data_IF_487588771506
#
_entry.id   IF_487588771506
#
_cell.length_a   1.000
_cell.length_b   1.000
_cell.length_c   1.000
_cell.angle_alpha   90.00
_cell.angle_beta   90.00
_cell.angle_gamma   90.00
#
_symmetry.space_group_name_H-M   'P 1'
#
loop_
_entity.id
_entity.type
_entity.pdbx_description
1 polymer ?
#
# COMPACT_ATOMS: atom_id res chain seq x y z
N UNK A 1 25.91 -3.07 6.72
CA UNK A 1 24.49 -2.45 7.51
C UNK A 1 23.26 -3.28 6.87
N UNK A 2 22.38 -2.93 7.70
CA UNK A 2 20.57 -2.94 7.53
C UNK A 2 20.22 -2.48 7.79
N UNK A 3 18.90 -2.36 7.46
CA UNK A 3 17.78 -1.45 6.65
C UNK A 3 16.36 -1.95 6.85
N UNK A 4 15.53 -1.57 8.05
CA UNK A 4 14.08 -2.67 8.30
C UNK A 4 13.03 -1.57 8.38
N UNK A 5 11.91 -1.71 7.38
CA UNK A 5 10.94 -1.35 7.71
C UNK A 5 10.03 -1.17 8.91
N UNK A 6 9.42 -0.06 9.67
CA UNK A 6 9.08 -0.46 10.84
C UNK A 6 7.43 0.00 10.62
N UNK A 7 6.42 -1.00 11.45
CA UNK A 7 5.02 -0.47 11.43
C UNK A 7 4.46 -1.37 12.76
N UNK A 8 3.65 -0.31 13.71
CA UNK A 8 3.42 -1.18 14.37
C UNK A 8 2.19 -0.43 15.51
N UNK A 9 0.97 -0.75 15.91
CA UNK A 9 0.32 -0.14 16.75
C UNK A 9 1.03 0.93 17.72
N UNK A 10 0.15 2.34 17.66
CA UNK A 10 1.19 3.31 18.70
C UNK A 10 -0.23 3.32 19.74
N UNK A 11 0.42 2.20 20.93
CA UNK A 11 -0.57 2.50 22.10
C UNK A 11 -0.38 3.71 23.08
N UNK A 12 1.06 4.19 22.82
CA UNK A 12 1.99 5.12 23.52
C UNK A 12 2.41 6.29 22.74
N UNK A 13 2.70 7.37 23.41
CA UNK A 13 3.17 8.25 22.88
C UNK A 13 4.96 8.21 21.90
N UNK A 14 5.07 8.58 20.38
CA UNK A 14 6.10 8.63 19.92
C UNK A 14 7.39 7.96 20.84
N UNK A 15 7.82 8.82 21.81
CA UNK A 15 9.09 9.11 22.27
C UNK A 15 9.12 7.56 23.45
N UNK A 16 8.04 7.39 23.96
CA UNK A 16 7.96 5.91 24.62
C UNK A 16 7.97 5.18 23.85
N UNK A 17 7.21 4.62 22.21
CA UNK A 17 7.74 3.53 21.53
C UNK A 17 9.12 3.89 21.12
N UNK A 18 9.89 4.78 20.79
CA UNK A 18 11.36 4.81 20.21
C UNK A 18 12.26 4.33 21.48
N UNK A 19 11.79 3.98 22.75
CA UNK A 19 12.44 3.50 23.86
C UNK A 19 13.32 1.77 23.61
N UNK A 20 11.87 1.44 22.73
CA UNK A 20 12.14 -0.27 22.76
C UNK A 20 12.54 -0.49 21.78
N UNK A 21 13.49 0.40 20.75
CA UNK A 21 14.94 0.84 19.90
C UNK A 21 15.94 1.29 20.42
N UNK A 22 16.24 2.47 21.41
CA UNK A 22 16.53 2.59 21.57
C UNK A 22 17.52 1.91 22.57
N UNK A 23 16.74 0.98 23.44
CA UNK A 23 17.34 0.24 24.15
C UNK A 23 18.43 0.17 25.30
N UNK A 24 18.55 1.58 25.92
CA UNK A 24 18.95 2.09 26.79
C UNK A 24 20.32 2.56 25.99
N UNK A 25 20.67 2.83 25.08
CA UNK A 25 21.89 2.85 24.02
C UNK A 25 21.66 4.56 23.86
N UNK A 26 23.21 5.66 24.13
CA UNK A 26 23.45 6.84 23.42
C UNK A 26 22.69 7.96 22.66
N UNK A 27 22.17 8.12 22.94
CA UNK A 27 21.10 8.89 21.61
C UNK A 27 22.15 10.20 21.95
N UNK A 28 22.77 10.30 20.14
CA UNK A 28 23.76 11.37 19.97
C UNK A 28 22.97 12.86 19.44
N UNK A 29 21.99 12.06 18.81
CA UNK A 29 20.89 13.77 18.13
C UNK A 29 19.31 13.22 18.22
N UNK A 30 18.44 13.82 18.43
CA UNK A 30 17.06 13.78 17.93
C UNK A 30 16.50 14.85 16.97
N UNK A 31 15.71 14.99 16.19
CA UNK A 31 15.20 16.23 15.81
C UNK A 31 13.17 15.22 15.48
N UNK A 32 12.73 16.88 15.40
CA UNK A 32 11.27 16.29 15.28
C UNK A 32 10.74 15.96 13.69
N UNK A 33 10.22 15.21 12.79
CA UNK A 33 10.16 15.56 11.81
C UNK A 33 8.59 15.51 11.90
N UNK A 34 8.17 16.23 10.34
CA UNK A 34 6.52 16.68 10.14
C UNK A 34 6.73 16.42 8.42
N UNK A 35 5.65 15.63 7.61
CA UNK A 35 5.22 15.04 6.63
C UNK A 35 3.92 14.57 6.67
N UNK A 36 3.32 15.65 5.71
CA UNK A 36 2.11 15.07 4.93
C UNK A 36 1.03 15.16 5.96
N UNK A 37 1.45 15.65 7.01
CA UNK A 37 0.09 15.68 8.40
C UNK A 37 0.96 14.65 9.06
N UNK A 38 1.96 13.87 8.94
CA UNK A 38 2.01 13.12 9.89
C UNK A 38 3.35 13.34 11.02
N UNK A 39 3.26 13.34 12.23
CA UNK A 39 4.51 14.22 13.52
C UNK A 39 5.09 12.76 13.42
N UNK A 40 6.36 13.33 14.14
CA UNK A 40 7.32 12.22 14.11
C UNK A 40 8.63 12.20 14.78
N UNK A 41 9.21 11.53 14.97
CA UNK A 41 10.68 12.01 14.90
C UNK A 41 11.69 10.82 14.60
N UNK A 42 13.14 11.71 14.42
CA UNK A 42 14.48 10.65 13.88
C UNK A 42 15.56 11.06 15.47
N UNK A 43 16.21 9.97 14.92
CA UNK A 43 17.35 9.92 15.72
C UNK A 43 18.12 9.02 15.69
N UNK A 44 19.51 9.72 16.06
CA UNK A 44 20.74 9.18 15.93
C UNK A 44 20.99 8.21 17.50
N UNK A 45 22.15 7.28 17.47
CA UNK A 45 22.36 6.90 18.65
C UNK A 45 23.34 5.77 18.18
N UNK A 46 24.12 5.67 19.04
CA UNK A 46 25.29 4.56 18.92
C UNK A 46 25.23 3.17 20.48
N UNK A 47 26.04 1.90 19.99
CA UNK A 47 25.72 1.23 21.07
C UNK A 47 26.81 1.83 22.19
N UNK A 48 26.89 1.44 23.54
CA UNK A 48 27.57 1.67 24.77
C UNK A 48 28.75 1.62 24.48
N UNK A 49 29.29 0.66 23.37
CA UNK A 49 30.99 0.28 22.74
C UNK A 49 30.79 1.27 22.14
N UNK A 50 30.17 1.96 21.38
CA UNK A 50 30.28 2.92 19.73
C UNK A 50 30.70 2.14 18.60
N UNK A 51 30.23 0.80 18.88
CA UNK A 51 31.17 0.32 17.27
C UNK A 51 29.57 -0.22 16.43
N UNK A 52 28.79 0.08 17.56
CA UNK A 52 27.41 -0.06 16.33
C UNK A 52 27.05 1.32 15.76
N UNK A 53 26.01 1.65 15.28
CA UNK A 53 25.79 3.72 14.83
C UNK A 53 23.92 2.95 14.64
N UNK A 54 23.37 3.71 14.77
CA UNK A 54 21.85 3.41 14.34
C UNK A 54 21.10 4.56 13.61
N UNK A 55 20.45 4.74 13.16
CA UNK A 55 19.32 5.44 12.91
C UNK A 55 17.48 5.10 13.34
N UNK A 56 16.82 5.94 13.53
CA UNK A 56 15.79 5.50 13.68
C UNK A 56 14.50 7.00 13.55
N UNK A 57 13.76 6.35 12.49
CA UNK A 57 12.51 7.68 11.70
C UNK A 57 11.37 6.19 12.62
N UNK A 58 10.23 7.55 13.15
CA UNK A 58 9.10 7.08 13.70
C UNK A 58 8.31 8.16 12.78
N UNK A 59 7.20 7.80 12.43
CA UNK A 59 5.84 8.54 12.24
C UNK A 59 4.67 8.08 12.30
N UNK A 60 3.89 8.94 13.05
CA UNK A 60 2.40 8.69 13.80
C UNK A 60 1.59 8.91 12.59
N UNK A 61 0.43 7.87 12.22
CA UNK A 61 -0.54 7.86 11.73
C UNK A 61 -1.97 7.60 13.00
N UNK A 62 -2.81 8.64 12.80
CA UNK A 62 -3.96 8.60 13.80
C UNK A 62 -4.92 7.98 12.28
N UNK A 63 -6.12 7.02 13.30
CA UNK A 63 -7.24 6.49 12.88
C UNK A 63 -8.09 6.89 12.15
N UNK A 64 -8.42 8.49 11.96
CA UNK A 64 -9.30 8.97 10.51
C UNK A 64 -8.27 9.19 9.27
N UNK A 65 -7.46 8.68 9.17
CA UNK A 65 -6.55 8.61 8.47
C UNK A 65 -6.39 7.41 7.12
N UNK A 66 -6.57 6.79 8.25
CA UNK A 66 -6.92 4.98 7.60
C UNK A 66 -7.95 4.32 6.92
N UNK A 67 -8.94 5.24 7.11
CA UNK A 67 -10.59 4.72 6.17
C UNK A 67 -10.14 4.34 4.99
N UNK A 68 -10.29 2.93 4.42
CA UNK A 68 -10.00 2.28 3.15
C UNK A 68 -8.91 1.76 2.88
N UNK A 69 -7.72 1.68 3.84
CA UNK A 69 -6.26 0.86 3.88
C UNK A 69 -6.45 -0.32 3.89
N UNK A 70 -5.75 -1.52 3.08
CA UNK A 70 -5.72 -3.19 3.58
C UNK A 70 -5.14 -2.89 4.70
N UNK A 71 -5.78 -4.02 5.72
CA UNK A 71 -5.04 -4.48 6.87
C UNK A 71 -3.38 -4.93 7.17
N UNK A 72 -2.87 -4.05 8.11
CA UNK A 72 -1.37 -4.26 8.16
C UNK A 72 -0.91 -5.42 8.79
N UNK A 73 0.09 -6.20 7.88
CA UNK A 73 0.40 -7.37 7.87
C UNK A 73 0.83 -7.73 9.34
N UNK A 74 0.55 -8.45 10.51
CA UNK A 74 1.14 -8.67 11.94
C UNK A 74 2.76 -8.23 12.09
N UNK A 75 2.83 -7.50 13.04
CA UNK A 75 4.36 -6.96 12.91
C UNK A 75 4.84 -8.60 13.41
N UNK A 76 5.87 -8.88 12.52
CA UNK A 76 7.07 -10.13 12.63
C UNK A 76 7.76 -9.59 14.03
N UNK A 77 7.76 -10.73 15.05
CA UNK A 77 8.70 -10.69 16.34
C UNK A 77 10.08 -10.38 15.49
N UNK A 78 10.98 -9.05 16.68
CA UNK A 78 12.05 -9.17 16.19
C UNK A 78 12.84 -10.22 16.72
N UNK A 79 14.09 -10.31 16.11
CA UNK A 79 14.86 -11.51 16.09
C UNK A 79 15.39 -11.43 17.75
N UNK A 80 14.97 -11.88 18.53
CA UNK A 80 15.78 -12.27 20.10
C UNK A 80 16.25 -13.33 19.72
N UNK A 81 17.50 -13.34 20.33
CA UNK A 81 18.91 -14.55 20.38
C UNK A 81 17.85 -15.80 21.46
N UNK A 82 17.72 -16.69 20.65
CA UNK A 82 17.45 -18.16 20.90
C UNK A 82 18.61 -17.97 22.49
N UNK A 83 17.90 -19.04 23.41
CA UNK A 83 18.63 -19.22 24.51
C UNK A 83 18.92 -21.11 24.24
N UNK A 84 19.91 -21.56 24.47
CA UNK A 84 19.85 -22.98 24.52
C UNK A 84 18.92 -23.67 25.71
N UNK A 85 18.70 -24.96 25.35
CA UNK A 85 17.68 -25.35 26.41
C UNK A 85 18.48 -26.83 26.53
N UNK A 86 18.66 -26.84 28.17
CA UNK A 86 19.35 -27.94 28.75
C UNK A 86 18.28 -29.32 28.71
N UNK A 87 18.41 -30.29 28.24
CA UNK A 87 18.44 -32.05 28.61
C UNK A 87 16.72 -32.01 29.53
N UNK A 88 16.58 -33.13 29.17
CA UNK A 88 15.72 -34.66 29.17
C UNK A 88 14.30 -34.97 29.96
N UNK A 89 13.56 -34.81 28.88
CA UNK A 89 12.46 -35.94 28.97
C UNK A 89 11.56 -36.51 30.38
N UNK A 90 10.68 -36.58 30.40
CA UNK A 90 9.64 -37.40 30.91
C UNK A 90 8.20 -37.60 30.09
N UNK A 91 8.03 -38.80 29.77
CA UNK A 91 6.53 -38.91 29.23
C UNK A 91 5.41 -39.20 30.18
N UNK A 92 4.13 -38.84 29.88
CA UNK A 92 3.40 -39.21 31.06
C UNK A 92 2.16 -39.52 30.07
N UNK A 93 1.55 -40.24 30.41
CA UNK A 93 0.07 -41.49 29.49
C UNK A 93 -0.91 -40.17 29.40
N UNK A 94 -1.59 -40.45 28.23
CA UNK A 94 -3.12 -40.19 28.42
C UNK A 94 -4.29 -39.90 28.25
N UNK A 95 -5.19 -39.76 29.50
CA UNK A 95 -6.46 -39.40 29.54
C UNK A 95 -7.26 -38.87 28.57
N UNK A 96 -7.84 -40.01 28.20
CA UNK A 96 -9.68 -39.35 27.26
C UNK A 96 -9.98 -38.61 26.82
N UNK A 97 -10.57 -37.22 25.81
CA UNK A 97 -10.96 -35.96 25.84
C UNK A 97 -12.03 -35.80 26.42
N UNK A 98 -12.22 -35.23 27.28
CA UNK A 98 -13.85 -34.20 28.03
C UNK A 98 -13.72 -33.20 26.73
N UNK A 99 -15.30 -33.20 26.47
CA UNK A 99 -15.54 -32.05 25.64
C UNK A 99 -15.61 -30.94 26.02
N UNK A 100 -14.89 -30.02 25.00
CA UNK A 100 -14.65 -28.95 25.54
C UNK A 100 -16.05 -28.14 24.88
N UNK A 101 -16.01 -27.38 25.63
CA UNK A 101 -17.10 -25.82 24.97
C UNK A 101 -16.32 -25.28 24.93
N UNK A 102 -17.02 -25.26 22.90
CA UNK A 102 -16.92 -24.07 22.08
C UNK A 102 -16.55 -22.54 22.86
N UNK A 103 -15.04 -22.17 22.30
CA UNK A 103 -15.14 -20.62 23.21
C UNK A 103 -15.68 -19.55 22.43
N UNK A 104 -16.87 -18.84 23.05
CA UNK A 104 -17.37 -17.35 22.48
C UNK A 104 -16.23 -16.45 21.72
N UNK A 105 -16.17 -16.42 20.53
CA UNK A 105 -15.10 -15.80 20.11
C UNK A 105 -15.03 -14.76 21.36
N UNK A 106 -13.63 -14.26 21.31
CA UNK A 106 -13.68 -13.16 22.15
C UNK A 106 -13.59 -11.51 20.94
N UNK A 107 -14.56 -10.67 21.50
CA UNK A 107 -14.72 -9.57 20.67
C UNK A 107 -13.07 -9.44 20.20
N UNK A 108 -13.02 -8.69 18.67
CA UNK A 108 -11.67 -8.41 18.45
C UNK A 108 -11.20 -7.06 18.76
N UNK A 109 -9.92 -7.21 19.21
CA UNK A 109 -9.67 -6.12 20.49
C UNK A 109 -9.68 -5.04 19.70
N UNK A 110 -10.13 -3.93 20.38
CA UNK A 110 -10.13 -2.37 19.61
C UNK A 110 -8.86 -2.08 18.79
N UNK A 111 -9.60 -1.43 17.73
CA UNK A 111 -8.73 -1.25 16.68
C UNK A 111 -7.80 0.14 17.17
N UNK A 112 -6.42 -0.07 17.23
CA UNK A 112 -5.35 0.84 18.27
C UNK A 112 -5.82 1.96 17.91
N UNK A 113 -5.60 3.16 18.10
CA UNK A 113 -5.96 4.42 17.79
C UNK A 113 -5.16 5.19 17.21
N UNK A 114 -4.37 4.96 17.18
CA UNK A 114 -2.87 5.70 15.63
C UNK A 114 -2.17 4.03 15.75
N UNK A 115 -1.09 4.65 15.03
CA UNK A 115 -0.20 3.61 14.09
C UNK A 115 1.01 4.00 14.20
N UNK A 116 2.36 3.34 14.26
CA UNK A 116 3.73 4.31 14.05
C UNK A 116 4.38 3.45 12.62
N UNK A 117 4.61 4.14 11.63
CA UNK A 117 5.37 3.93 10.55
C UNK A 117 6.64 4.69 10.69
N UNK A 118 7.83 3.81 10.18
CA UNK A 118 9.48 4.33 9.88
C UNK A 118 9.76 3.71 9.36
N UNK A 119 11.72 3.57 9.69
CA UNK A 119 12.73 2.93 9.66
C UNK A 119 13.71 3.10 10.63
N UNK A 120 14.49 1.59 10.66
CA UNK A 120 15.28 1.05 11.40
C UNK A 120 16.50 0.73 10.69
N UNK A 121 18.01 1.65 11.14
CA UNK A 121 18.97 1.44 10.56
C UNK A 121 19.85 0.88 11.30
N UNK A 122 20.81 -0.32 11.03
CA UNK A 122 22.02 -0.17 11.89
C UNK A 122 23.12 -0.77 11.09
N UNK A 123 24.56 -0.55 11.59
CA UNK A 123 25.51 -0.92 11.24
C UNK A 123 26.79 -1.19 12.10
N UNK A 124 28.25 -1.35 11.53
CA UNK A 124 29.49 -0.89 12.15
C UNK A 124 29.62 0.85 11.92
N UNK A 125 30.14 1.26 13.30
CA UNK A 125 30.02 2.54 13.40
C UNK A 125 31.03 3.14 11.95
N UNK A 126 31.71 2.72 11.78
CA UNK A 126 33.03 3.16 10.49
C UNK A 126 32.15 2.82 8.92
N UNK A 127 31.64 2.23 8.45
CA UNK A 127 30.79 1.53 7.54
C UNK A 127 29.43 2.49 7.40
N UNK A 128 28.61 2.64 9.17
CA UNK A 128 27.62 3.62 9.10
C UNK A 128 27.14 5.35 8.90
N UNK A 129 28.59 5.67 9.47
CA UNK A 129 28.97 6.99 9.04
C UNK A 129 29.35 7.29 7.85
N UNK A 130 30.06 6.41 7.28
CA UNK A 130 30.08 6.77 5.46
C UNK A 130 28.83 6.77 4.70
N UNK A 131 27.81 5.57 5.31
CA UNK A 131 27.01 5.49 4.21
C UNK A 131 25.58 6.72 5.22
N UNK A 132 25.74 7.22 6.39
CA UNK A 132 24.62 8.15 6.89
C UNK A 132 24.31 8.94 5.45
N UNK A 133 24.39 9.63 4.81
CA UNK A 133 23.95 10.38 3.96
C UNK A 133 22.75 9.56 3.25
N UNK A 134 22.98 8.74 2.75
CA UNK A 134 21.98 7.82 2.26
C UNK A 134 21.07 7.33 2.70
N UNK A 135 21.11 6.73 4.41
CA UNK A 135 19.96 6.76 5.30
C UNK A 135 19.20 7.85 5.45
N UNK A 136 20.07 8.99 5.48
CA UNK A 136 18.66 10.02 5.58
C UNK A 136 18.53 10.21 4.73
N UNK A 137 18.63 10.15 3.46
CA UNK A 137 17.84 10.29 1.56
C UNK A 137 17.26 9.01 2.17
N UNK A 138 16.95 7.80 2.23
CA UNK A 138 16.22 7.31 2.93
C UNK A 138 14.86 7.36 3.47
N UNK A 139 15.61 7.58 4.75
CA UNK A 139 14.84 8.39 5.84
C UNK A 139 13.64 9.62 5.51
N UNK A 140 14.17 10.80 4.71
CA UNK A 140 13.74 11.98 4.15
C UNK A 140 12.80 11.66 2.59
N UNK A 141 13.03 10.47 1.86
CA UNK A 141 12.06 10.19 1.04
C UNK A 141 10.61 8.77 1.61
N UNK A 142 10.93 8.31 2.53
CA UNK A 142 10.21 7.65 3.42
C UNK A 142 8.32 9.09 3.96
N UNK A 143 7.63 8.35 3.05
CA UNK A 143 6.37 8.88 2.84
C UNK A 143 5.08 7.63 3.38
N UNK A 144 4.60 8.33 4.36
CA UNK A 144 3.33 7.66 4.94
C UNK A 144 2.19 8.41 3.90
N UNK A 145 1.39 7.45 2.73
CA UNK A 145 0.80 7.31 1.94
C UNK A 145 -0.91 7.08 2.43
N UNK A 146 -1.55 8.32 2.30
CA UNK A 146 -2.76 8.47 2.79
C UNK A 146 -3.93 8.90 1.91
N UNK A 147 -4.64 7.90 1.15
CA UNK A 147 -5.20 8.18 0.12
C UNK A 147 -6.72 9.25 0.34
N UNK A 148 -6.81 8.63 1.55
CA UNK A 148 -8.31 10.06 1.65
C UNK A 148 -7.59 11.72 1.98
N UNK A 149 -6.77 11.90 2.17
CA UNK A 149 -5.84 13.14 1.98
C UNK A 149 -5.49 13.80 0.86
N UNK A 150 -5.47 12.90 -0.39
CA UNK A 150 -5.10 12.76 -1.79
C UNK A 150 -6.20 14.16 -2.05
N UNK A 151 -5.53 15.22 -3.34
CA UNK A 151 -6.22 15.96 -3.75
C UNK A 151 -7.44 14.94 -4.16
N UNK A 152 -8.97 15.79 -4.40
CA UNK A 152 -10.00 15.07 -4.90
C UNK A 152 -10.19 15.85 -6.04
N UNK A 153 -10.37 14.83 -7.19
CA UNK A 153 -10.55 14.99 -8.44
C UNK A 153 -12.10 14.41 -9.03
N UNK A 154 -12.83 15.68 -9.41
CA UNK A 154 -14.43 15.20 -9.75
C UNK A 154 -14.44 15.82 -11.20
N UNK A 155 -15.53 15.05 -11.33
CA UNK A 155 -16.59 15.28 -12.51
C UNK A 155 -17.76 15.09 -12.49
N UNK A 156 -18.68 16.03 -12.40
CA UNK A 156 -20.34 15.70 -12.25
C UNK A 156 -20.71 15.34 -13.59
N UNK A 157 -20.49 15.76 -14.46
CA UNK A 157 -21.01 15.59 -15.75
C UNK A 157 -20.56 13.37 -16.18
N UNK A 158 -19.85 12.98 -15.52
CA UNK A 158 -19.71 11.75 -15.97
C UNK A 158 -19.99 10.83 -14.58
N UNK A 159 -19.83 12.06 -13.57
CA UNK A 159 -20.72 11.06 -12.43
C UNK A 159 -19.45 10.39 -11.44
N UNK A 160 -18.11 10.99 -11.37
CA UNK A 160 -17.15 10.30 -10.68
C UNK A 160 -16.64 11.13 -9.90
N UNK A 161 -15.96 11.08 -8.73
CA UNK A 161 -14.64 11.40 -7.98
C UNK A 161 -14.08 10.87 -7.50
N UNK A 162 -12.69 10.85 -7.48
CA UNK A 162 -11.22 9.60 -6.93
C UNK A 162 -10.39 10.59 -6.55
N UNK A 163 -9.59 10.42 -5.82
CA UNK A 163 -8.14 10.91 -5.34
C UNK A 163 -6.94 9.71 -5.70
N UNK A 164 -5.96 10.93 -6.27
CA UNK A 164 -4.66 10.30 -6.76
C UNK A 164 -3.57 10.58 -5.85
N UNK A 165 -2.13 9.96 -5.61
CA UNK A 165 -1.15 10.44 -5.50
C UNK A 165 -0.55 11.48 -6.41
N UNK A 166 0.41 12.58 -5.40
CA UNK A 166 0.52 13.95 -6.01
C UNK A 166 2.04 13.23 -7.06
N UNK A 167 2.08 12.13 -6.91
CA UNK A 167 3.44 11.53 -7.56
C UNK A 167 3.06 11.24 -9.03
N UNK A 168 1.26 10.71 -9.38
CA UNK A 168 1.03 10.44 -10.86
C UNK A 168 0.21 11.79 -11.38
N UNK A 169 1.20 11.61 -12.51
CA UNK A 169 1.18 13.28 -13.52
C UNK A 169 -0.04 12.85 -14.64
N UNK A 170 -0.94 13.68 -14.57
CA UNK A 170 -2.06 13.28 -15.74
C UNK A 170 -1.28 13.43 -17.05
N UNK A 171 -1.67 12.51 -17.86
CA UNK A 171 -0.40 12.42 -19.43
C UNK A 171 -2.01 12.56 -20.45
N UNK A 172 -3.07 12.69 -20.42
CA UNK A 172 -4.17 12.77 -21.34
C UNK A 172 -5.19 12.90 -20.87
N UNK A 173 -6.38 13.21 -21.29
CA UNK A 173 -7.37 13.58 -20.97
C UNK A 173 -8.21 13.84 -22.53
N UNK A 174 -9.32 12.98 -22.88
CA UNK A 174 -10.08 13.17 -23.78
C UNK A 174 -11.94 12.93 -23.09
N UNK A 175 -12.78 13.28 -24.01
CA UNK A 175 -14.01 13.79 -24.04
C UNK A 175 -14.56 13.69 -25.14
N UNK A 176 -15.66 13.05 -25.49
CA UNK A 176 -16.40 12.82 -27.03
C UNK A 176 -17.40 12.32 -26.60
N UNK A 177 -18.82 13.15 -27.29
CA UNK A 177 -20.17 12.77 -26.53
C UNK A 177 -20.10 12.20 -24.99
N UNK A 178 -20.84 10.65 -24.92
CA UNK A 178 -21.27 10.15 -23.83
C UNK A 178 -19.60 9.43 -23.11
N UNK A 179 -18.89 9.35 -23.80
CA UNK A 179 -17.40 8.70 -23.85
C UNK A 179 -16.05 9.67 -23.18
N UNK A 180 -15.73 9.37 -21.86
CA UNK A 180 -14.65 10.13 -21.56
C UNK A 180 -13.64 9.21 -20.86
N UNK A 181 -12.24 9.86 -21.52
CA UNK A 181 -10.72 9.10 -21.00
C UNK A 181 -9.92 10.09 -20.27
N UNK A 182 -9.47 9.45 -19.17
CA UNK A 182 -8.44 9.89 -18.30
C UNK A 182 -7.31 9.20 -18.23
N UNK A 183 -6.03 9.53 -18.64
CA UNK A 183 -5.02 8.82 -18.46
C UNK A 183 -3.58 9.31 -17.30
N UNK A 184 -2.95 8.60 -16.35
CA UNK A 184 -2.07 9.45 -15.62
C UNK A 184 -1.11 8.39 -16.11
N UNK A 185 0.14 8.86 -15.89
CA UNK A 185 1.89 8.24 -15.63
C UNK A 185 1.91 8.03 -14.24
N UNK A 186 2.76 6.85 -13.96
CA UNK A 186 3.25 6.80 -12.25
C UNK A 186 4.32 7.33 -12.38
N UNK A 187 5.06 7.87 -10.97
CA UNK A 187 6.53 7.89 -10.74
C UNK A 187 7.26 6.25 -11.31
N UNK A 188 8.77 6.80 -11.78
CA UNK A 188 9.15 5.68 -12.27
C UNK A 188 9.17 4.66 -10.95
N UNK A 189 8.97 3.49 -11.65
CA UNK A 189 8.85 2.60 -10.59
C UNK A 189 9.98 1.08 -11.05
N UNK A 190 10.84 1.29 -12.10
CA UNK A 190 11.93 0.25 -12.54
C UNK A 190 13.03 1.37 -13.51
N UNK A 191 14.40 0.72 -14.10
CA UNK A 191 14.68 1.46 -14.62
C UNK A 191 15.16 0.39 -15.93
N UNK A 192 15.26 0.28 -17.04
CA UNK A 192 16.02 -0.32 -17.90
C UNK A 192 16.95 0.25 -18.98
N UNK A 193 18.25 -0.45 -19.17
CA UNK A 193 19.18 0.40 -19.59
C UNK A 193 19.48 1.64 -19.19
N UNK A 194 19.11 2.42 -19.64
CA UNK A 194 19.08 4.51 -19.91
C UNK A 194 17.78 4.99 -19.73
N UNK A 195 16.96 4.32 -19.33
CA UNK A 195 15.28 4.73 -19.72
C UNK A 195 14.10 4.10 -17.79
N UNK A 196 13.70 5.15 -17.86
CA UNK A 196 12.93 4.74 -16.85
C UNK A 196 11.79 4.21 -17.18
N UNK A 197 11.03 3.19 -15.72
CA UNK A 197 10.11 2.69 -16.86
C UNK A 197 8.93 2.88 -15.44
N UNK A 198 7.88 3.27 -16.32
CA UNK A 198 6.62 4.04 -15.41
C UNK A 198 5.51 3.02 -15.84
N UNK A 199 4.54 2.97 -15.05
CA UNK A 199 3.14 2.45 -15.40
C UNK A 199 1.89 3.61 -15.74
N UNK A 200 0.77 2.89 -16.41
CA UNK A 200 -0.37 4.21 -16.77
C UNK A 200 -1.76 3.59 -15.65
N UNK A 201 -2.20 4.90 -15.47
CA UNK A 201 -3.54 4.61 -14.88
C UNK A 201 -4.69 5.18 -16.03
N UNK A 202 -5.46 4.88 -16.37
CA UNK A 202 -6.51 4.96 -17.39
C UNK A 202 -7.78 5.01 -16.71
N UNK A 203 -8.55 5.82 -16.47
CA UNK A 203 -10.17 5.64 -16.23
C UNK A 203 -11.00 5.80 -17.19
N UNK A 204 -11.83 5.10 -17.86
CA UNK A 204 -12.82 5.37 -18.99
C UNK A 204 -14.20 5.41 -18.48
N UNK A 205 -14.98 6.58 -19.15
CA UNK A 205 -16.38 6.34 -18.44
C UNK A 205 -17.10 6.19 -19.85
N UNK A 206 -17.94 5.12 -20.24
CA UNK A 206 -18.68 5.34 -21.54
C UNK A 206 -20.38 4.64 -21.24
N UNK A 207 -20.92 4.46 -22.05
CA UNK A 207 -21.95 4.08 -21.97
C UNK A 207 -22.32 2.52 -21.18
N UNK A 208 -23.30 2.06 -20.63
CA UNK A 208 -23.09 0.71 -19.98
C UNK A 208 -23.83 -0.74 -20.79
N UNK A 209 -24.43 0.21 -22.29
CA UNK A 209 -24.68 -0.55 -22.59
C UNK A 209 -26.77 -0.60 -22.60
N UNK A 210 -27.11 -1.53 -23.42
CA UNK A 210 -28.19 -1.71 -23.21
C UNK A 210 -29.52 -2.09 -21.94
N UNK A 211 -28.42 -3.14 -21.27
CA UNK A 211 -28.71 -3.73 -20.29
C UNK A 211 -28.39 -3.39 -18.48
N UNK A 212 -27.67 -1.77 -19.31
CA UNK A 212 -26.98 -1.27 -18.09
C UNK A 212 -26.62 -2.22 -16.82
N UNK A 213 -26.11 -3.45 -16.37
CA UNK A 213 -25.60 -4.41 -15.74
C UNK A 213 -24.10 -4.22 -15.59
N UNK A 214 -23.41 -4.65 -14.67
CA UNK A 214 -22.14 -5.17 -14.78
C UNK A 214 -21.47 -5.96 -15.68
N UNK A 215 -22.41 -7.06 -15.48
CA UNK A 215 -21.79 -8.59 -16.34
C UNK A 215 -21.62 -8.35 -18.00
N UNK A 216 -23.26 -7.25 -18.41
CA UNK A 216 -23.09 -7.04 -19.70
C UNK A 216 -22.26 -6.23 -19.87
N UNK A 217 -21.71 -4.86 -19.16
CA UNK A 217 -20.64 -3.50 -19.07
C UNK A 217 -19.26 -4.42 -19.45
N UNK A 218 -18.85 -5.65 -18.39
CA UNK A 218 -17.61 -6.12 -18.73
C UNK A 218 -17.54 -7.31 -20.21
N UNK A 219 -18.27 -8.33 -20.17
CA UNK A 219 -18.58 -8.76 -21.56
C UNK A 219 -18.14 -7.78 -22.54
N UNK A 220 -18.89 -6.56 -22.88
CA UNK A 220 -18.79 -5.77 -23.83
C UNK A 220 -17.27 -5.15 -24.10
N UNK A 221 -16.43 -4.77 -22.67
CA UNK A 221 -15.21 -4.27 -22.07
C UNK A 221 -14.18 -5.09 -22.66
N UNK A 222 -14.17 -6.05 -22.43
CA UNK A 222 -13.35 -7.85 -22.66
C UNK A 222 -13.75 -7.89 -24.19
N UNK A 223 -14.97 -8.26 -24.82
CA UNK A 223 -15.07 -8.43 -26.20
C UNK A 223 -14.06 -7.12 -27.16
N UNK A 224 -13.82 -6.02 -26.48
CA UNK A 224 -13.22 -5.31 -27.18
C UNK A 224 -11.26 -5.52 -26.91
N UNK A 225 -11.52 -6.20 -26.30
CA UNK A 225 -9.87 -6.74 -25.84
C UNK A 225 -9.79 -7.97 -26.43
N UNK A 226 -8.46 -7.79 -28.21
CA UNK A 226 -8.31 -8.28 -28.74
C UNK A 226 -7.79 -10.08 -27.94
N UNK A 227 -7.82 -10.95 -29.04
CA UNK A 227 -7.22 -12.65 -28.80
C UNK A 227 -6.19 -12.83 -27.69
N UNK A 228 -4.72 -11.56 -27.58
CA UNK A 228 -4.14 -11.58 -27.01
C UNK A 228 -3.56 -11.69 -25.94
N UNK A 229 -4.99 -11.33 -25.07
CA UNK A 229 -5.53 -11.14 -23.58
C UNK A 229 -5.49 -12.39 -22.54
N UNK A 230 -4.88 -12.49 -22.30
CA UNK A 230 -5.59 -13.82 -21.37
C UNK A 230 -6.10 -13.31 -19.53
N UNK A 231 -6.62 -13.54 -19.07
CA UNK A 231 -7.44 -13.39 -17.66
C UNK A 231 -6.62 -14.02 -16.80
N UNK A 232 -5.94 -13.56 -16.16
CA UNK A 232 -5.40 -14.67 -14.42
C UNK A 232 -5.93 -14.29 -13.60
N UNK A 233 -7.02 -13.56 -13.31
CA UNK A 233 -7.89 -13.56 -11.73
C UNK A 233 -9.01 -12.20 -12.16
N UNK A 234 -10.26 -13.02 -11.54
CA UNK A 234 -11.43 -12.09 -11.89
C UNK A 234 -12.30 -12.33 -10.71
N UNK A 235 -12.29 -11.22 -9.75
CA UNK A 235 -12.88 -11.44 -8.38
C UNK A 235 -14.10 -9.81 -8.07
N UNK A 236 -14.85 -10.55 -7.53
CA UNK A 236 -15.89 -9.08 -6.86
C UNK A 236 -15.67 -8.24 -6.17
N UNK A 237 -15.70 -6.76 -6.20
CA UNK A 237 -15.04 -5.52 -6.09
C UNK A 237 -16.27 -4.59 -5.88
N UNK A 238 -16.57 -3.63 -4.73
CA UNK A 238 -17.73 -2.97 -4.51
C UNK A 238 -18.45 -3.02 -5.66
N UNK A 239 -19.28 -3.88 -6.12
CA UNK A 239 -20.48 -4.32 -6.65
C UNK A 239 -20.21 -4.28 -7.83
N UNK A 240 -19.18 -4.61 -8.37
CA UNK A 240 -18.80 -4.71 -9.33
C UNK A 240 -17.78 -6.02 -9.65
N UNK A 241 -16.30 -5.56 -10.77
CA UNK A 241 -15.39 -6.62 -10.59
C UNK A 241 -14.17 -5.92 -10.76
N UNK A 242 -13.06 -6.88 -10.32
CA UNK A 242 -11.85 -6.48 -10.30
C UNK A 242 -11.01 -7.85 -11.31
N UNK A 243 -10.37 -7.35 -12.35
CA UNK A 243 -9.64 -8.55 -12.96
C UNK A 243 -7.73 -7.86 -13.09
N UNK A 244 -7.39 -8.90 -13.41
CA UNK A 244 -5.86 -9.20 -13.81
C UNK A 244 -5.62 -9.74 -14.83
N UNK A 245 -5.19 -9.00 -16.03
CA UNK A 245 -5.25 -9.35 -17.63
C UNK A 245 -3.75 -9.66 -18.06
N UNK A 246 -3.13 -10.99 -18.11
CA UNK A 246 -1.92 -10.39 -19.06
C UNK A 246 -2.34 -10.69 -20.50
N UNK A 247 -0.80 -9.78 -20.70
CA UNK A 247 -0.87 -9.90 -22.42
C UNK A 247 0.77 -10.23 -22.80
N UNK A 248 1.11 -10.85 -23.96
CA UNK A 248 2.45 -10.84 -24.16
C UNK A 248 2.26 -10.51 -25.95
N UNK A 249 2.97 -9.46 -26.07
CA UNK A 249 3.70 -9.22 -27.64
C UNK A 249 5.07 -9.39 -28.11
N UNK A 250 5.05 -9.72 -29.28
CA UNK A 250 7.07 -9.25 -29.50
C UNK A 250 7.69 -8.72 -29.03
N UNK A 251 7.28 -7.70 -28.35
CA UNK A 251 7.71 -6.24 -28.17
C UNK A 251 7.67 -6.56 -26.74
N UNK A 252 6.77 -6.79 -25.68
CA UNK A 252 6.67 -6.06 -24.59
C UNK A 252 5.30 -7.26 -23.78
N UNK A 253 5.72 -7.62 -22.70
CA UNK A 253 4.73 -8.59 -21.55
C UNK A 253 4.35 -7.62 -20.75
N UNK A 254 2.90 -7.42 -20.58
CA UNK A 254 2.21 -6.66 -19.56
C UNK A 254 1.44 -7.05 -18.70
N UNK A 255 0.88 -6.67 -17.55
CA UNK A 255 -0.36 -6.55 -17.14
C UNK A 255 -1.18 -5.52 -16.57
N UNK A 256 -2.15 -6.02 -16.76
CA UNK A 256 -3.36 -4.69 -16.18
C UNK A 256 -4.30 -5.49 -15.41
N UNK A 257 -4.29 -4.47 -13.99
CA UNK A 257 -5.21 -4.37 -13.51
C UNK A 257 -6.26 -3.81 -13.30
N UNK A 258 -7.67 -4.25 -13.49
CA UNK A 258 -8.79 -3.48 -13.78
C UNK A 258 -10.24 -3.65 -13.12
N UNK A 259 -10.37 -2.14 -12.82
CA UNK A 259 -11.98 -2.39 -12.03
C UNK A 259 -13.21 -2.14 -13.21
N UNK A 260 -14.01 -2.69 -12.89
CA UNK A 260 -15.02 -2.53 -13.42
C UNK A 260 -15.86 -1.96 -12.50
N UNK A 261 -16.87 -1.01 -12.71
CA UNK A 261 -18.24 -0.72 -12.17
C UNK A 261 -19.67 0.01 -12.96
N UNK A 262 -20.84 -0.16 -12.69
CA UNK A 262 -21.79 0.29 -13.23
C UNK A 262 -22.33 1.20 -12.48
N UNK A 263 -22.62 2.87 -13.36
CA UNK A 263 -23.56 3.36 -12.18
C UNK A 263 -24.79 4.31 -13.39
N UNK A 264 -25.62 4.47 -12.75
CA UNK A 264 -26.35 5.66 -13.67
C UNK A 264 -26.63 5.40 -15.31
N UNK A 265 -26.29 4.26 -15.75
CA UNK A 265 -26.50 3.72 -17.00
C UNK A 265 -24.99 3.74 -17.55
N UNK A 266 -23.82 4.49 -17.30
CA UNK A 266 -22.91 4.59 -17.38
C UNK A 266 -21.70 3.07 -16.77
N UNK A 267 -20.69 2.66 -17.72
CA UNK A 267 -19.93 1.70 -17.03
C UNK A 267 -18.46 2.80 -16.56
N UNK A 268 -17.69 2.29 -16.12
CA UNK A 268 -16.30 2.70 -15.56
C UNK A 268 -15.35 1.59 -15.46
N UNK A 269 -14.52 2.09 -15.93
CA UNK A 269 -13.39 0.90 -16.04
C UNK A 269 -12.20 1.32 -16.05
N UNK A 270 -11.24 1.50 -14.42
CA UNK A 270 -10.18 2.05 -14.04
C UNK A 270 -9.12 0.67 -14.26
N UNK A 271 -8.18 1.26 -15.24
CA UNK A 271 -7.15 0.06 -15.79
C UNK A 271 -5.91 0.78 -15.14
N UNK A 272 -5.17 -0.67 -14.91
CA UNK A 272 -3.61 0.06 -14.33
C UNK A 272 -2.68 -0.97 -15.26
N UNK A 273 -2.04 -0.28 -16.06
CA UNK A 273 -1.28 -1.07 -16.91
C UNK A 273 -0.01 -1.20 -16.59
N UNK A 274 0.94 -2.38 -16.26
CA UNK A 274 2.45 -2.02 -16.56
C UNK A 274 3.27 -3.06 -17.00
N UNK A 275 4.66 -3.08 -17.52
CA UNK A 275 5.39 -3.84 -17.91
C UNK A 275 5.38 -5.54 -16.55
N UNK A 276 5.76 -6.28 -16.73
CA UNK A 276 5.39 -7.33 -16.29
C UNK A 276 6.62 -7.52 -14.70
N UNK A 277 7.72 -6.85 -15.19
CA UNK A 277 8.84 -6.99 -13.88
C UNK A 277 8.46 -5.50 -13.10
N UNK A 278 7.39 -4.86 -12.93
CA UNK A 278 7.26 -3.89 -11.97
C UNK A 278 5.65 -3.64 -11.60
N UNK A 279 4.98 -5.04 -12.27
CA UNK A 279 3.65 -4.85 -11.87
C UNK A 279 3.45 -5.18 -10.44
N UNK A 280 4.33 -6.29 -9.49
CA UNK A 280 3.88 -6.14 -8.48
C UNK A 280 3.95 -4.60 -7.53
N UNK A 281 5.15 -4.32 -7.74
CA UNK A 281 5.73 -2.77 -7.60
C UNK A 281 4.26 -1.86 -7.25
N UNK A 282 3.29 -1.76 -8.54
CA UNK A 282 2.39 -1.08 -8.49
C UNK A 282 0.85 -1.62 -8.49
N UNK A 283 0.96 -2.70 -8.50
CA UNK A 283 -0.10 -3.79 -8.52
C UNK A 283 -0.87 -2.78 -7.16
N UNK A 284 -0.32 -2.66 -5.68
CA UNK A 284 -0.66 -2.38 -4.97
C UNK A 284 -1.59 -0.82 -4.56
N UNK A 285 -0.69 -0.02 -5.63
CA UNK A 285 -1.24 1.69 -5.97
C UNK A 285 -2.02 1.24 -6.24
N UNK A 286 -2.53 0.88 -7.30
CA UNK A 286 -4.10 0.57 -8.29
C UNK A 286 -4.92 0.31 -7.22
N UNK A 287 -4.84 -0.58 -6.56
CA UNK A 287 -5.24 -1.04 -5.27
C UNK A 287 -5.83 0.17 -4.71
N UNK A 288 -4.65 0.87 -4.02
CA UNK A 288 -5.37 2.52 -3.40
C UNK A 288 -5.84 3.31 -3.68
N UNK A 289 -5.24 3.58 -5.16
CA UNK A 289 -5.97 4.12 -6.15
C UNK A 289 -7.61 4.17 -5.99
N UNK A 290 -7.98 2.77 -6.80
CA UNK A 290 -9.46 2.47 -7.10
C UNK A 290 -10.11 2.16 -6.05
N UNK A 291 -9.36 2.44 -4.59
CA UNK A 291 -10.33 1.74 -3.50
C UNK A 291 -11.07 3.45 -2.89
N UNK A 292 -10.72 4.83 -4.11
CA UNK A 292 -10.72 6.17 -3.73
C UNK A 292 -11.80 6.30 -4.53
N UNK A 293 -11.95 5.80 -5.60
CA UNK A 293 -12.85 5.71 -6.32
C UNK A 293 -14.60 5.74 -6.31
N UNK A 294 -15.18 7.02 -6.50
CA UNK A 294 -16.67 6.83 -6.13
C UNK A 294 -17.20 7.27 -7.44
N UNK A 295 -18.86 6.79 -7.49
CA UNK A 295 -19.16 6.60 -8.87
C UNK A 295 -20.72 6.79 -8.43
N UNK A 296 -21.48 7.97 -9.63
CA UNK A 296 -23.02 7.77 -9.61
C UNK A 296 -23.34 7.95 -8.08
N UNK A 297 -24.38 7.67 -7.32
CA UNK A 297 -24.83 8.04 -6.38
C UNK A 297 -23.95 8.52 -5.15
N UNK A 298 -22.53 7.95 -5.37
CA UNK A 298 -21.29 7.79 -3.98
C UNK A 298 -20.73 9.12 -4.38
N UNK A 299 -21.09 9.77 -5.36
CA UNK A 299 -20.14 10.86 -5.16
C UNK A 299 -20.66 12.25 -4.74
N UNK A 300 -22.46 12.09 -4.78
CA UNK A 300 -23.19 13.06 -3.92
C UNK A 300 -23.43 12.55 -2.30
N UNK A 301 -22.87 11.43 -2.23
CA UNK A 301 -23.22 11.06 -0.24
C UNK A 301 -21.85 12.03 0.14
N UNK A 302 -22.10 12.59 1.73
CA UNK A 302 -21.23 12.72 2.31
C UNK A 302 -20.23 12.19 2.73
#
# INVERSE_FOLDING_TARGET
MSVTLVAGPLGVGIDQYAQTYLAGNTVQSSRDESRSGARGKYYLFASADGKTRFALLLLEEGTPSRAGLPPTPAARPSPSASPIPPGKASVTVRPSPTPIATPVPLPPPAAPVAYVYGLYAQGEAAAFDSQLPLVEEMARSLTLERPAQYAEERNDKFGFAWRLPPSWRQARSFSSGSTFLQQYTSPAFGTDKRQTVHASLTLTVEPAGGEGTVDAYYKAAMGKAGDTVSVLSHTPWRGGFVDVQHSETPVAVTRAKRYFRVADGRGYTLACDARDDIYPKVSHWCDMIAATLRIGPEVTAP
#
